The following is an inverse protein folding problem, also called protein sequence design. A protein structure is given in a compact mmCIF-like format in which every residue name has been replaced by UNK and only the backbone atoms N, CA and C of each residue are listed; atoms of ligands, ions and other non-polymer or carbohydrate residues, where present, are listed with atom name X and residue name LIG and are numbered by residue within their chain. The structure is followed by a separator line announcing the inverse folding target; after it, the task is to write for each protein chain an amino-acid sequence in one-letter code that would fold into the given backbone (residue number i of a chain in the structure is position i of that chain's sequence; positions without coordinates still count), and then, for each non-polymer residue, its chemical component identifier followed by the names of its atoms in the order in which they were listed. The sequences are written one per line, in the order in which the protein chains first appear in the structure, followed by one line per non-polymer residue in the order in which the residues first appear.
data_IF_810903885804
#
_entry.id   IF_810903885804
#
_cell.length_a   1.000
_cell.length_b   1.000
_cell.length_c   1.000
_cell.angle_alpha   90.00
_cell.angle_beta   90.00
_cell.angle_gamma   90.00
#
_symmetry.space_group_name_H-M   'P 1'
#
loop_
_entity.id
_entity.type
_entity.pdbx_description
1 polymer ?
#
# COMPACT_ATOMS: atom_id res chain seq x y z
N UNK A 1 7.61 4.46 15.59
CA UNK A 1 7.60 3.54 14.72
C UNK A 1 6.59 2.88 14.43
N UNK A 2 6.48 3.60 12.92
CA UNK A 2 4.89 3.55 12.44
C UNK A 2 4.88 2.21 11.52
N UNK A 3 4.65 1.06 12.18
CA UNK A 3 4.48 -0.37 11.82
C UNK A 3 3.81 -0.40 10.56
N UNK A 4 2.85 0.28 10.33
CA UNK A 4 2.04 -0.16 9.34
C UNK A 4 2.77 0.63 7.83
N UNK A 5 3.67 1.62 8.09
CA UNK A 5 4.30 2.42 6.76
C UNK A 5 5.22 1.33 6.43
N UNK A 6 5.86 1.09 7.21
CA UNK A 6 6.91 -0.43 6.61
C UNK A 6 6.19 -1.27 6.33
N UNK A 7 5.04 -1.99 6.54
CA UNK A 7 4.30 -3.40 6.12
C UNK A 7 4.09 -2.59 4.33
N UNK A 8 3.30 -1.75 4.54
CA UNK A 8 3.19 -0.76 2.50
C UNK A 8 4.04 -0.64 2.15
N UNK A 9 5.28 -0.32 2.50
CA UNK A 9 6.30 -0.51 1.50
C UNK A 9 6.95 -1.93 1.19
N UNK A 10 7.06 -2.53 2.70
CA UNK A 10 8.17 -4.04 2.13
C UNK A 10 6.37 -4.96 1.01
N UNK A 11 4.77 -4.43 1.40
CA UNK A 11 4.37 -4.73 0.23
C UNK A 11 4.19 -4.53 -0.93
N UNK A 12 4.54 -3.07 -1.24
CA UNK A 12 4.51 -2.50 -2.52
C UNK A 12 6.52 -3.15 -3.19
N UNK A 13 6.92 -3.47 -2.53
CA UNK A 13 8.37 -3.66 -2.89
C UNK A 13 8.45 -5.56 -2.97
N UNK A 14 7.30 -6.25 -2.78
CA UNK A 14 6.88 -7.61 -2.72
C UNK A 14 6.08 -7.68 -4.33
N UNK A 15 5.15 -7.00 -4.28
CA UNK A 15 4.58 -6.71 -5.42
C UNK A 15 5.12 -5.69 -6.54
N UNK A 16 6.02 -5.14 -6.35
CA UNK A 16 7.04 -4.30 -7.37
C UNK A 16 5.68 -2.85 -7.62
N UNK A 17 5.02 -2.56 -6.74
CA UNK A 17 3.73 -2.08 -6.82
C UNK A 17 4.02 -0.62 -6.57
N UNK A 18 3.56 0.54 -7.78
CA UNK A 18 3.93 2.31 -7.15
C UNK A 18 2.74 2.88 -6.04
N UNK A 19 3.71 3.52 -5.57
CA UNK A 19 2.92 4.06 -4.10
C UNK A 19 1.52 4.44 -4.57
N UNK A 20 1.89 5.29 -5.62
CA UNK A 20 0.85 6.18 -6.45
C UNK A 20 -0.63 5.53 -6.74
N UNK A 21 -0.15 3.83 -7.60
CA UNK A 21 -1.21 2.59 -7.83
C UNK A 21 -1.71 2.25 -6.70
N UNK A 22 -1.19 2.23 -5.31
CA UNK A 22 -1.37 1.39 -4.62
C UNK A 22 -2.33 2.02 -4.01
N UNK A 23 -2.37 4.06 -3.87
CA UNK A 23 -3.32 4.98 -3.01
C UNK A 23 -4.54 5.11 -3.80
N UNK A 24 -4.42 5.09 -5.36
CA UNK A 24 -5.61 4.49 -6.26
C UNK A 24 -6.48 3.32 -6.43
N UNK A 25 -5.85 2.05 -6.41
CA UNK A 25 -6.47 0.94 -5.93
C UNK A 25 -7.52 0.96 -4.41
N UNK A 26 -6.38 1.27 -3.75
CA UNK A 26 -7.32 1.31 -2.08
C UNK A 26 -8.52 2.48 -1.76
N UNK A 27 -8.16 3.40 -2.07
CA UNK A 27 -9.03 4.80 -1.55
C UNK A 27 -9.31 5.31 -3.31
N UNK A 28 -8.91 5.48 -4.49
CA UNK A 28 -8.55 5.93 -5.58
C UNK A 28 -7.93 7.13 -5.22
N UNK A 29 -7.27 7.00 -4.40
CA UNK A 29 -6.26 8.35 -3.97
C UNK A 29 -4.93 8.19 -3.76
N UNK A 30 -4.55 8.78 -5.03
CA UNK A 30 -2.75 8.70 -5.67
C UNK A 30 -2.07 9.17 -4.34
N UNK A 31 -2.56 10.15 -3.78
CA UNK A 31 -1.95 10.95 -2.33
C UNK A 31 -1.55 10.65 -1.21
N UNK A 32 -2.09 9.32 -0.88
CA UNK A 32 -2.36 8.32 0.11
C UNK A 32 -0.88 8.37 0.84
N UNK A 33 -0.53 7.55 -0.22
CA UNK A 33 0.92 7.22 0.45
C UNK A 33 2.32 8.23 0.62
N UNK A 34 1.98 9.60 -0.35
CA UNK A 34 2.59 10.77 0.19
C UNK A 34 2.31 11.29 1.06
N UNK A 35 1.04 11.42 1.94
CA UNK A 35 0.52 12.04 2.93
C UNK A 35 0.94 10.87 4.11
N UNK A 36 0.62 9.65 4.07
CA UNK A 36 1.61 8.74 4.91
C UNK A 36 3.02 8.40 5.35
N UNK A 37 3.75 9.47 4.35
CA UNK A 37 5.32 9.68 3.64
C UNK A 37 5.64 10.85 4.94
N UNK A 38 4.27 12.28 4.61
CA UNK A 38 4.66 13.03 5.68
C UNK A 38 3.96 13.08 6.71
N UNK A 39 3.90 11.73 7.50
CA UNK A 39 3.75 11.66 8.91
C UNK A 39 2.14 12.51 8.84
N UNK A 40 1.13 12.15 8.28
CA UNK A 40 0.12 12.86 8.12
C UNK A 40 -0.40 11.65 9.50
N UNK A 41 -1.81 11.75 9.91
CA UNK A 41 -2.66 11.39 10.76
C UNK A 41 -3.22 10.01 10.17
N UNK A 42 -3.47 9.06 9.85
CA UNK A 42 -3.82 7.88 8.83
C UNK A 42 -5.23 7.94 9.95
N UNK A 43 -6.45 7.65 9.53
CA UNK A 43 -7.42 7.12 10.12
C UNK A 43 -8.13 6.03 10.38
N UNK A 44 -8.05 5.28 11.46
CA UNK A 44 -8.74 4.09 11.68
C UNK A 44 -9.12 3.51 10.68
N UNK A 45 -10.25 4.16 10.36
CA UNK A 45 -10.94 3.65 8.93
C UNK A 45 -10.45 2.96 7.83
N UNK A 46 -9.47 4.05 7.25
CA UNK A 46 -8.39 3.93 6.30
C UNK A 46 -7.69 2.76 6.48
N UNK A 47 -6.55 2.62 7.44
CA UNK A 47 -5.67 1.67 8.09
C UNK A 47 -6.68 0.08 7.75
N UNK A 48 -7.99 -0.03 8.25
CA UNK A 48 -9.05 -1.13 8.02
C UNK A 48 -8.52 -1.45 6.76
N UNK A 49 -9.18 -0.59 5.95
CA UNK A 49 -9.18 -0.32 4.43
C UNK A 49 -7.81 -0.93 3.62
N UNK A 50 -6.50 -0.34 4.15
CA UNK A 50 -5.35 -0.37 3.68
C UNK A 50 -5.26 -2.26 4.14
N UNK A 51 -5.34 -2.31 5.51
CA UNK A 51 -4.85 -3.73 5.73
C UNK A 51 -5.77 -4.93 5.66
N UNK A 52 -7.01 -4.32 4.75
CA UNK A 52 -7.69 -5.53 4.74
C UNK A 52 -7.99 -5.66 2.90
N UNK A 53 -6.85 -4.28 2.18
CA UNK A 53 -6.74 -4.41 1.08
C UNK A 53 -5.47 -5.42 0.95
N UNK A 54 -4.45 -5.16 1.67
CA UNK A 54 -3.29 -5.90 1.61
C UNK A 54 -3.33 -7.32 1.85
N UNK A 55 -4.30 -7.79 2.67
CA UNK A 55 -5.04 -9.08 2.64
C UNK A 55 -5.81 -9.90 1.94
N UNK A 56 -6.83 -9.39 1.09
CA UNK A 56 -7.20 -9.75 0.23
C UNK A 56 -6.60 -9.57 -1.17
N UNK A 57 -5.69 -8.55 -1.24
CA UNK A 57 -4.82 -8.76 -2.34
C UNK A 57 -3.82 -9.63 -2.81
N UNK A 58 -5.03 -10.52 -3.95
CA UNK A 58 -4.50 -11.83 -4.69
C UNK A 58 -3.22 -11.33 -5.75
N UNK A 59 -2.10 -11.09 -5.29
CA UNK A 59 -1.50 -10.88 -7.15
C UNK A 59 -2.36 -11.77 -8.32
N UNK A 60 -2.19 -11.47 -9.41
CA UNK A 60 -2.83 -12.49 -10.48
C UNK A 60 -1.72 -12.62 -11.04
N UNK A 61 -0.99 -13.73 -10.18
CA UNK A 61 0.43 -13.80 -10.83
C UNK A 61 0.80 -13.59 -12.17
N UNK A 62 1.57 -12.32 -11.74
CA UNK A 62 2.87 -11.55 -12.49
C UNK A 62 3.73 -11.37 -11.39
N UNK A 63 4.95 -12.19 -11.60
CA UNK A 63 6.03 -11.55 -11.06
C UNK A 63 6.63 -12.54 -11.68
N UNK A 64 6.59 -13.54 -13.09
CA UNK A 64 8.12 -13.79 -13.67
C UNK A 64 8.84 -12.46 -14.26
N UNK A 65 9.36 -11.99 -13.88
CA UNK A 65 10.62 -11.28 -14.06
C UNK A 65 11.43 -10.59 -12.79
N UNK A 66 12.38 -11.55 -12.38
CA UNK A 66 13.66 -10.74 -11.64
C UNK A 66 14.66 -12.43 -11.86
N UNK A 67 15.00 -11.96 -12.89
CA UNK A 67 16.26 -12.87 -13.42
C UNK A 67 17.46 -12.28 -14.20
#
# INVERSE_FOLDING_TARGET
MDTLLSDIEAFLKAQALGAATFGDLVMKDRHLVRQLRNGRRLWPETERKIRHFMATYRPAKTAEKAA
#
